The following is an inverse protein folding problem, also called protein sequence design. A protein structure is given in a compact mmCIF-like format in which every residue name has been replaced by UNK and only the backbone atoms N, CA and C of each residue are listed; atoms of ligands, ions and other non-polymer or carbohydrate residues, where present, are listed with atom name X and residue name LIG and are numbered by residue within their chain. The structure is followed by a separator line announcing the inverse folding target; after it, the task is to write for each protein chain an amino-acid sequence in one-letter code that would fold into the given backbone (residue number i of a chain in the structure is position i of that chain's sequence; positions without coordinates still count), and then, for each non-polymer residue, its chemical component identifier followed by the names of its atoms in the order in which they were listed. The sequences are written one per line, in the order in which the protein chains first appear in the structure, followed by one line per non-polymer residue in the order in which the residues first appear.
data_IF_491144642915
#
_entry.id   IF_491144642915
#
_cell.length_a   1.000
_cell.length_b   1.000
_cell.length_c   1.000
_cell.angle_alpha   90.00
_cell.angle_beta   90.00
_cell.angle_gamma   90.00
#
_symmetry.space_group_name_H-M   'P 1'
#
loop_
_entity.id
_entity.type
_entity.pdbx_description
1 polymer ?
#
# COMPACT_ATOMS: atom_id res chain seq x y z
N UNK A 1 -17.43 -0.95 33.60
CA UNK A 1 -16.75 -2.40 33.23
C UNK A 1 -17.80 -2.68 32.16
N UNK A 2 -19.04 -3.05 31.86
CA UNK A 2 -19.62 -3.36 30.99
C UNK A 2 -19.48 -2.61 29.26
N UNK A 3 -18.87 -1.91 29.24
CA UNK A 3 -18.33 -0.75 27.97
C UNK A 3 -17.01 -1.43 27.44
N UNK A 4 -16.21 -1.84 28.21
CA UNK A 4 -15.27 -2.02 27.89
C UNK A 4 -14.85 -3.27 27.11
N UNK A 5 -15.80 -4.07 27.70
CA UNK A 5 -16.00 -5.55 27.26
C UNK A 5 -16.54 -5.68 25.70
N UNK A 6 -17.88 -5.13 25.56
CA UNK A 6 -18.75 -4.25 24.47
C UNK A 6 -17.51 -4.08 23.56
N UNK A 7 -16.99 -3.10 23.81
CA UNK A 7 -15.58 -2.52 22.78
C UNK A 7 -14.60 -3.19 22.68
N UNK A 8 -14.19 -4.55 23.37
CA UNK A 8 -13.45 -5.62 22.82
C UNK A 8 -13.82 -6.70 22.17
N UNK A 9 -15.34 -6.75 22.10
CA UNK A 9 -16.20 -7.86 21.28
C UNK A 9 -16.13 -7.48 19.62
N UNK A 10 -16.52 -6.17 19.69
CA UNK A 10 -16.94 -5.16 18.41
C UNK A 10 -15.32 -5.03 17.91
N UNK A 11 -14.19 -5.12 18.16
CA UNK A 11 -12.94 -4.90 18.25
C UNK A 11 -12.63 -6.25 17.69
N UNK A 12 -12.39 -7.42 18.54
CA UNK A 12 -12.26 -9.53 18.04
C UNK A 12 -13.17 -9.44 16.76
N UNK A 13 -14.50 -8.60 16.76
CA UNK A 13 -15.34 -8.88 15.39
C UNK A 13 -14.85 -8.46 14.56
N UNK A 14 -14.40 -7.19 14.18
CA UNK A 14 -14.04 -6.41 13.45
C UNK A 14 -12.62 -6.81 12.66
N UNK A 15 -11.93 -6.99 13.45
CA UNK A 15 -10.20 -7.53 13.49
C UNK A 15 -10.60 -9.21 12.41
N UNK A 16 -11.70 -9.69 13.00
CA UNK A 16 -11.48 -11.01 12.45
C UNK A 16 -11.98 -11.23 10.67
N UNK A 17 -12.12 -10.33 10.00
CA UNK A 17 -12.45 -10.12 8.69
C UNK A 17 -11.49 -10.42 7.90
N UNK A 18 -10.39 -9.42 8.71
CA UNK A 18 -8.86 -8.57 7.69
C UNK A 18 -7.75 -10.30 8.25
N UNK A 19 -7.88 -10.32 9.13
CA UNK A 19 -7.43 -11.52 10.16
C UNK A 19 -7.71 -12.31 9.11
N UNK A 20 -8.76 -13.02 8.72
CA UNK A 20 -9.00 -14.42 8.29
C UNK A 20 -8.90 -14.52 6.62
N UNK A 21 -9.19 -13.21 5.93
CA UNK A 21 -8.53 -13.04 4.73
C UNK A 21 -7.07 -12.94 4.61
N UNK A 22 -6.15 -12.69 5.68
CA UNK A 22 -4.68 -12.58 5.49
C UNK A 22 -4.51 -13.96 5.93
N UNK A 23 -5.01 -14.55 6.85
CA UNK A 23 -4.34 -16.26 6.54
C UNK A 23 -4.72 -17.22 5.92
N UNK A 24 -5.86 -16.91 5.14
CA UNK A 24 -6.41 -17.91 4.11
C UNK A 24 -5.41 -17.62 2.86
N UNK A 25 -5.01 -16.27 2.62
CA UNK A 25 -4.32 -15.56 1.76
C UNK A 25 -2.81 -16.43 1.76
N UNK A 26 -2.80 -16.27 3.45
CA UNK A 26 -1.06 -16.29 3.29
C UNK A 26 -0.61 -18.13 3.14
N UNK A 27 -1.88 -18.64 3.64
CA UNK A 27 -1.98 -20.33 2.98
C UNK A 27 -2.13 -20.68 1.74
N UNK A 28 -2.80 -19.64 0.94
CA UNK A 28 -3.11 -20.50 -0.38
C UNK A 28 -1.50 -19.66 -0.76
N UNK A 29 -0.92 -18.51 -0.54
CA UNK A 29 0.14 -18.85 -1.32
C UNK A 29 1.11 -19.33 -1.21
N UNK A 30 1.46 -19.94 0.51
CA UNK A 30 2.45 -21.16 0.53
C UNK A 30 2.16 -22.11 0.04
N UNK A 31 0.93 -22.62 -0.14
CA UNK A 31 0.72 -24.01 -0.56
C UNK A 31 0.69 -23.89 -2.16
N UNK A 32 0.30 -22.93 -2.58
CA UNK A 32 0.27 -22.72 -4.43
C UNK A 32 1.93 -22.44 -4.97
N UNK A 33 2.12 -22.33 -4.39
CA UNK A 33 3.87 -21.41 -4.71
C UNK A 33 4.87 -22.34 -4.64
N UNK A 34 5.04 -24.03 -4.95
CA UNK A 34 6.36 -24.56 -4.46
C UNK A 34 7.48 -24.31 -5.20
N UNK A 35 7.61 -23.14 -6.05
CA UNK A 35 8.62 -22.49 -6.09
C UNK A 35 9.82 -21.55 -4.87
N UNK A 36 8.78 -21.35 -4.06
CA UNK A 36 9.29 -20.63 -3.23
C UNK A 36 9.37 -21.20 -1.89
N UNK A 37 10.75 -21.47 -1.49
CA UNK A 37 11.73 -22.37 -0.76
C UNK A 37 12.60 -21.20 -0.31
N UNK A 38 12.77 -20.07 -0.67
CA UNK A 38 13.74 -19.00 0.19
C UNK A 38 12.82 -18.44 1.45
N UNK A 39 13.77 -18.54 2.56
CA UNK A 39 12.93 -17.94 3.74
C UNK A 39 13.13 -17.07 3.83
N UNK A 40 13.55 -16.11 3.18
CA UNK A 40 13.67 -14.50 3.08
C UNK A 40 12.11 -14.18 2.46
N UNK A 41 12.05 -14.36 1.60
CA UNK A 41 10.60 -14.48 0.55
C UNK A 41 9.72 -15.12 1.63
N UNK A 42 9.92 -16.06 2.15
CA UNK A 42 8.51 -16.69 2.94
C UNK A 42 8.48 -15.45 3.86
N UNK A 43 9.29 -15.30 4.76
CA UNK A 43 9.25 -14.10 5.86
C UNK A 43 8.86 -12.42 5.47
N UNK A 44 8.78 -12.37 4.34
CA UNK A 44 8.50 -10.81 3.85
C UNK A 44 7.04 -11.53 3.43
N UNK A 45 6.39 -12.53 2.98
CA UNK A 45 5.08 -12.76 2.58
C UNK A 45 4.33 -12.84 4.46
N UNK A 46 4.50 -13.73 4.98
CA UNK A 46 4.52 -14.04 6.57
C UNK A 46 4.33 -12.94 7.11
N UNK A 47 5.12 -11.22 6.96
CA UNK A 47 5.00 -10.04 7.85
C UNK A 47 3.98 -9.29 7.24
N UNK A 48 3.59 -9.66 5.72
CA UNK A 48 2.94 -8.55 4.63
C UNK A 48 1.86 -8.38 5.06
N UNK A 49 0.76 -7.08 5.31
CA UNK A 49 -0.31 -7.23 5.74
C UNK A 49 -1.34 -7.15 4.76
N UNK A 50 -1.21 -7.81 3.46
CA UNK A 50 -1.91 -8.43 2.33
C UNK A 50 -2.69 -7.26 1.81
N UNK A 51 -2.52 -6.04 2.20
CA UNK A 51 -3.54 -4.87 2.28
C UNK A 51 -4.17 -5.18 0.46
N UNK A 52 -2.97 -4.82 -0.22
CA UNK A 52 -3.23 -4.97 -1.95
C UNK A 52 -4.45 -6.22 -2.44
N UNK A 53 -3.81 -7.46 -2.03
CA UNK A 53 -4.24 -8.80 -2.09
C UNK A 53 -5.94 -8.52 -1.75
N UNK A 54 -5.92 -8.09 -0.52
CA UNK A 54 -7.40 -7.92 0.16
C UNK A 54 -7.87 -6.85 -1.01
N UNK A 55 -7.70 -6.24 -1.42
CA UNK A 55 -8.28 -4.77 -2.18
C UNK A 55 -8.82 -5.72 -3.46
N UNK A 56 -7.77 -6.36 -4.22
CA UNK A 56 -8.01 -7.05 -5.28
C UNK A 56 -9.22 -8.16 -5.39
N UNK A 57 -9.39 -9.05 -4.08
CA UNK A 57 -10.44 -9.50 -3.98
C UNK A 57 -11.76 -8.95 -4.03
N UNK A 58 -11.83 -7.98 -2.79
CA UNK A 58 -12.94 -7.01 -2.30
C UNK A 58 -13.31 -6.42 -3.72
N UNK A 59 -12.19 -5.98 -4.70
CA UNK A 59 -12.77 -4.76 -6.10
C UNK A 59 -13.77 -6.73 -6.65
N UNK A 60 -13.20 -7.52 -6.92
CA UNK A 60 -13.54 -8.67 -7.55
C UNK A 60 -14.74 -8.93 -7.17
N UNK A 61 -15.20 -9.40 -5.66
CA UNK A 61 -16.19 -10.13 -5.03
C UNK A 61 -17.38 -9.18 -5.70
N UNK A 62 -17.20 -7.71 -5.66
CA UNK A 62 -18.33 -6.33 -5.93
C UNK A 62 -18.68 -6.37 -6.69
N UNK A 63 -18.05 -6.90 -7.71
CA UNK A 63 -18.83 -6.99 -9.22
C UNK A 63 -19.44 -7.86 -9.37
N UNK A 64 -19.26 -8.87 -9.32
CA UNK A 64 -19.84 -10.17 -9.17
C UNK A 64 -20.48 -11.32 -8.15
N UNK A 65 -21.75 -10.25 -7.84
CA UNK A 65 -22.08 -10.77 -6.66
C UNK A 65 -23.33 -12.24 -6.31
N UNK A 66 -22.89 -13.01 -8.08
CA UNK A 66 -23.26 -13.89 -8.77
C UNK A 66 -22.88 -15.08 -8.10
N UNK A 67 -21.79 -15.39 -8.22
CA UNK A 67 -20.40 -15.98 -8.58
C UNK A 67 -19.78 -16.05 -6.84
N UNK A 68 -19.44 -16.90 -6.12
CA UNK A 68 -18.25 -17.29 -5.79
C UNK A 68 -16.87 -17.56 -6.09
N UNK A 69 -16.54 -16.46 -6.40
CA UNK A 69 -15.11 -16.15 -7.29
C UNK A 69 -13.74 -16.48 -6.38
N UNK A 70 -13.89 -16.88 -4.66
CA UNK A 70 -13.55 -16.60 -3.92
C UNK A 70 -12.17 -17.91 -4.50
N UNK A 71 -11.76 -18.53 -4.94
CA UNK A 71 -10.83 -19.88 -5.30
C UNK A 71 -10.10 -18.95 -6.78
N UNK A 72 -10.69 -18.81 -7.45
CA UNK A 72 -10.59 -17.45 -8.52
C UNK A 72 -9.39 -16.46 -8.19
N UNK A 73 -10.18 -15.76 -7.68
CA UNK A 73 -9.18 -13.92 -6.81
C UNK A 73 -8.16 -14.89 -6.66
N UNK A 74 -7.65 -15.45 -5.80
CA UNK A 74 -6.80 -15.88 -4.86
C UNK A 74 -5.66 -16.09 -5.41
N UNK A 75 -5.32 -16.70 -7.10
CA UNK A 75 -4.46 -16.64 -8.15
C UNK A 75 -3.81 -14.77 -8.06
N UNK A 76 -5.04 -14.02 -8.70
CA UNK A 76 -4.73 -12.69 -8.97
C UNK A 76 -4.03 -12.12 -7.58
N UNK A 77 -5.20 -11.74 -6.49
CA UNK A 77 -4.54 -11.31 -5.60
C UNK A 77 -2.83 -12.47 -4.88
N UNK A 78 -2.68 -13.47 -5.34
CA UNK A 78 -1.41 -13.93 -4.88
C UNK A 78 -0.13 -13.28 -6.06
N UNK A 79 -0.38 -13.05 -7.12
CA UNK A 79 0.25 -12.70 -7.99
C UNK A 79 0.66 -10.67 -7.82
N UNK A 80 -0.29 -10.26 -7.28
CA UNK A 80 -0.33 -8.89 -6.46
C UNK A 80 0.37 -8.85 -5.40
N UNK A 81 0.67 -10.20 -4.35
CA UNK A 81 1.37 -10.15 -3.48
C UNK A 81 2.85 -10.06 -4.03
N UNK A 82 3.43 -11.36 -4.80
CA UNK A 82 4.38 -11.51 -5.30
C UNK A 82 5.21 -10.31 -5.86
N UNK A 83 4.56 -9.73 -6.45
CA UNK A 83 4.84 -8.24 -6.92
C UNK A 83 4.93 -6.83 -6.32
N UNK A 84 4.30 -7.16 -5.27
CA UNK A 84 4.46 -6.03 -4.36
C UNK A 84 5.86 -6.46 -2.87
N UNK A 85 6.23 -7.95 -2.76
CA UNK A 85 7.32 -8.26 -2.38
C UNK A 85 8.44 -8.45 -3.30
N UNK A 86 8.66 -8.82 -4.33
CA UNK A 86 9.23 -8.07 -5.15
C UNK A 86 10.04 -6.79 -5.59
N UNK A 87 9.06 -5.48 -5.11
CA UNK A 87 9.33 -4.28 -5.11
C UNK A 87 10.30 -4.28 -3.86
N UNK A 88 9.41 -4.07 -2.44
CA UNK A 88 9.79 -4.80 -1.30
C UNK A 88 11.66 -5.23 -1.04
N UNK A 89 11.40 -5.84 -1.81
CA UNK A 89 13.36 -6.64 -1.59
C UNK A 89 13.83 -5.76 -2.34
N UNK A 90 13.88 -5.72 -3.41
CA UNK A 90 14.59 -4.38 -3.98
C UNK A 90 14.83 -3.06 -3.95
N UNK A 91 13.72 -2.13 -2.97
CA UNK A 91 13.92 -1.34 -2.42
C UNK A 91 14.79 -1.50 -0.93
N UNK A 92 14.48 -2.33 0.09
CA UNK A 92 15.79 -2.91 1.07
C UNK A 92 16.95 -3.12 0.53
N UNK A 93 17.12 -3.43 -0.82
CA UNK A 93 18.40 -4.14 -1.14
C UNK A 93 19.33 -2.87 -2.06
N UNK A 94 18.34 -2.07 -2.45
CA UNK A 94 19.17 -1.31 -2.95
C UNK A 94 19.63 0.28 -1.86
N UNK A 95 18.73 -0.16 -0.64
CA UNK A 95 19.37 0.73 0.26
C UNK A 95 20.34 0.46 1.12
N UNK A 96 21.33 -0.78 1.39
CA UNK A 96 22.01 -1.42 1.94
C UNK A 96 23.27 -1.22 0.88
N UNK A 97 23.92 -0.27 1.19
CA UNK A 97 25.17 0.21 0.38
C UNK A 97 26.78 -1.02 0.50
N UNK A 98 27.27 -0.97 -1.03
CA UNK A 98 28.60 -0.85 -0.58
C UNK A 98 29.05 -2.41 -0.61
N UNK A 99 28.43 -3.38 -0.26
CA UNK A 99 28.97 -4.93 -0.14
C UNK A 99 28.13 -5.88 -1.19
N UNK A 100 28.59 -5.37 -2.74
CA UNK A 100 27.56 -5.65 -4.04
C UNK A 100 27.92 -6.87 -4.34
N UNK A 101 29.02 -7.77 -4.27
CA UNK A 101 29.72 -9.07 -4.81
C UNK A 101 28.96 -10.30 -4.62
N UNK A 102 28.61 -10.41 -3.57
CA UNK A 102 27.34 -11.78 -3.05
C UNK A 102 26.41 -11.76 -2.79
N UNK A 103 25.62 -10.27 -2.84
CA UNK A 103 24.52 -9.84 -2.65
C UNK A 103 23.91 -9.94 -4.22
N UNK A 104 24.56 -9.71 -5.20
CA UNK A 104 23.70 -9.91 -6.65
C UNK A 104 23.10 -11.32 -6.89
N UNK A 105 23.85 -12.17 -6.95
CA UNK A 105 23.38 -13.65 -7.11
C UNK A 105 22.25 -13.84 -6.76
N UNK A 106 21.65 -13.60 -4.99
CA UNK A 106 20.87 -13.57 -3.99
C UNK A 106 19.54 -12.72 -4.83
N UNK A 107 19.88 -11.54 -5.12
CA UNK A 107 18.92 -10.14 -5.40
C UNK A 107 18.12 -11.06 -6.47
N UNK A 108 19.32 -11.41 -7.56
CA UNK A 108 18.79 -11.55 -8.97
C UNK A 108 17.90 -13.13 -8.95
N UNK A 109 18.18 -13.97 -8.22
CA UNK A 109 17.23 -15.36 -7.99
C UNK A 109 16.35 -14.78 -7.37
N UNK A 110 15.90 -14.06 -6.29
CA UNK A 110 14.55 -13.90 -5.97
C UNK A 110 13.51 -12.58 -7.13
N UNK A 111 14.28 -12.12 -7.50
CA UNK A 111 13.82 -11.30 -8.48
C UNK A 111 12.82 -11.95 -9.79
N UNK A 112 13.99 -13.20 -10.11
CA UNK A 112 13.34 -14.03 -11.19
C UNK A 112 12.34 -15.31 -10.43
N UNK A 113 12.42 -15.50 -9.37
CA UNK A 113 11.23 -16.45 -8.28
C UNK A 113 10.30 -15.54 -8.29
N UNK A 114 10.04 -14.35 -8.16
CA UNK A 114 9.20 -13.39 -7.85
C UNK A 114 8.64 -13.24 -8.85
N UNK A 115 9.11 -12.75 -9.78
CA UNK A 115 7.91 -12.60 -11.02
C UNK A 115 7.39 -13.79 -11.70
N UNK A 116 8.65 -14.77 -11.36
CA UNK A 116 7.49 -16.41 -12.48
C UNK A 116 6.33 -16.52 -11.50
N UNK A 117 6.81 -16.76 -10.12
CA UNK A 117 5.56 -16.56 -9.45
C UNK A 117 4.31 -15.95 -9.61
N UNK A 118 4.44 -14.43 -9.92
CA UNK A 118 3.58 -13.54 -10.38
C UNK A 118 2.96 -13.86 -11.54
N UNK A 119 3.68 -14.22 -12.56
CA UNK A 119 3.28 -14.32 -13.79
C UNK A 119 2.52 -16.17 -13.90
N UNK A 120 2.96 -16.94 -13.34
CA UNK A 120 2.51 -18.15 -13.10
C UNK A 120 1.11 -17.75 -12.26
N UNK A 121 0.72 -17.26 -11.18
CA UNK A 121 -0.76 -16.90 -10.77
C UNK A 121 -1.48 -16.73 -11.65
N UNK A 122 -0.82 -15.38 -12.07
CA UNK A 122 -1.89 -14.91 -12.87
C UNK A 122 -2.47 -15.24 -14.13
N UNK A 123 -1.62 -16.52 -14.93
CA UNK A 123 -2.00 -17.40 -15.74
C UNK A 123 -2.90 -18.30 -15.30
N UNK A 124 -3.03 -18.71 -14.11
CA UNK A 124 -3.72 -19.78 -13.17
C UNK A 124 -5.06 -19.16 -13.02
N UNK A 125 -5.17 -17.58 -12.27
CA UNK A 125 -6.16 -16.88 -12.69
C UNK A 125 -6.67 -16.78 -14.07
N UNK A 126 -6.57 -16.48 -14.81
CA UNK A 126 -6.43 -16.62 -16.60
C UNK A 126 -7.38 -17.99 -16.77
N UNK A 127 -6.59 -18.94 -16.47
CA UNK A 127 -7.48 -20.49 -17.08
C UNK A 127 -8.24 -20.79 -16.13
N UNK A 128 -8.70 -20.19 -14.88
CA UNK A 128 -9.86 -20.09 -13.89
C UNK A 128 -11.22 -19.08 -14.15
N UNK A 129 -11.13 -18.07 -14.91
CA UNK A 129 -11.90 -17.42 -14.95
C UNK A 129 -12.93 -17.83 -16.36
N UNK A 130 -12.11 -19.05 -17.15
CA UNK A 130 -12.66 -19.82 -18.33
C UNK A 130 -14.19 -20.27 -17.91
N UNK A 131 -14.39 -20.46 -17.18
CA UNK A 131 -15.42 -21.04 -16.09
C UNK A 131 -16.34 -20.45 -15.69
N UNK A 132 -16.15 -18.93 -15.52
CA UNK A 132 -16.97 -18.04 -15.27
C UNK A 132 -17.79 -17.18 -16.14
N UNK A 133 -16.53 -16.62 -17.61
CA UNK A 133 -17.56 -15.63 -18.21
C UNK A 133 -16.66 -16.84 -19.75
N UNK A 134 -17.29 -16.48 -20.55
CA UNK A 134 -17.60 -17.01 -21.98
C UNK A 134 -17.57 -16.04 -22.83
N UNK A 135 -17.08 -16.45 -24.24
CA UNK A 135 -16.83 -15.76 -25.41
C UNK A 135 -16.81 -14.46 -25.49
N UNK A 136 -17.08 -13.21 -26.17
CA UNK A 136 -16.11 -12.15 -26.47
C UNK A 136 -15.74 -11.46 -24.91
N UNK A 137 -17.01 -11.44 -24.23
CA UNK A 137 -16.56 -10.99 -22.69
C UNK A 137 -15.08 -11.65 -22.17
N UNK A 138 -14.89 -12.87 -22.08
CA UNK A 138 -14.32 -13.54 -22.21
C UNK A 138 -12.80 -13.27 -22.20
N UNK A 139 -12.57 -13.16 -24.00
CA UNK A 139 -11.33 -12.29 -24.59
C UNK A 139 -11.46 -10.71 -24.29
N UNK A 140 -11.64 -10.26 -23.88
CA UNK A 140 -11.93 -8.65 -23.32
C UNK A 140 -11.21 -8.82 -22.19
N UNK A 141 -11.73 -9.18 -21.29
CA UNK A 141 -10.84 -9.64 -20.14
C UNK A 141 -9.61 -10.11 -20.11
N UNK A 142 -9.20 -10.73 -20.77
CA UNK A 142 -7.70 -11.41 -20.76
C UNK A 142 -7.08 -10.27 -21.52
N UNK A 143 -7.69 -9.55 -22.65
CA UNK A 143 -6.08 -8.97 -23.23
C UNK A 143 -6.49 -7.74 -22.34
N UNK A 144 -6.99 -6.98 -21.43
CA UNK A 144 -7.25 -5.97 -20.96
C UNK A 144 -6.00 -6.01 -19.48
N UNK A 145 -6.57 -7.65 -19.28
CA UNK A 145 -5.73 -7.69 -17.52
C UNK A 145 -4.40 -7.93 -18.32
N UNK A 146 -4.44 -8.64 -19.09
CA UNK A 146 -2.55 -8.89 -19.71
C UNK A 146 -2.21 -7.35 -20.03
N UNK A 147 -2.57 -6.73 -20.27
CA UNK A 147 -2.25 -5.25 -20.85
C UNK A 147 -1.59 -4.35 -19.74
N UNK A 148 -2.30 -4.25 -18.46
CA UNK A 148 -2.20 -3.93 -16.83
C UNK A 148 -1.13 -4.53 -16.40
N UNK A 149 -0.83 -6.18 -16.42
CA UNK A 149 -0.33 -6.52 -15.83
C UNK A 149 1.11 -6.32 -16.50
N UNK A 150 1.65 -6.38 -17.93
CA UNK A 150 2.95 -5.51 -18.27
C UNK A 150 2.71 -4.61 -18.13
N UNK A 151 1.89 -3.45 -18.21
CA UNK A 151 2.43 -2.13 -17.73
C UNK A 151 2.76 -1.90 -16.84
N UNK A 152 2.03 -3.02 -15.49
CA UNK A 152 2.84 -2.92 -14.25
C UNK A 152 4.47 -3.49 -14.42
N UNK A 153 4.88 -4.71 -14.63
CA UNK A 153 6.25 -4.73 -14.60
C UNK A 153 7.01 -4.15 -15.46
N UNK A 154 6.79 -2.97 -16.31
CA UNK A 154 7.80 -2.08 -16.99
C UNK A 154 8.05 -1.04 -15.35
N UNK A 155 7.13 -1.01 -15.30
CA UNK A 155 7.03 0.14 -13.90
C UNK A 155 8.02 0.26 -12.88
N UNK A 156 8.38 -1.44 -12.96
CA UNK A 156 9.27 -1.98 -11.51
C UNK A 156 10.55 -1.97 -12.05
N UNK A 157 10.95 -1.50 -13.42
CA UNK A 157 12.40 -1.37 -13.92
C UNK A 157 12.54 -0.10 -13.48
N UNK A 158 11.42 0.94 -14.05
CA UNK A 158 11.95 2.29 -13.45
C UNK A 158 11.79 2.78 -12.23
N UNK A 159 11.06 1.99 -11.34
CA UNK A 159 11.27 2.53 -9.84
C UNK A 159 12.99 2.10 -9.60
N UNK A 160 13.17 0.74 -9.99
CA UNK A 160 14.72 0.81 -9.50
C UNK A 160 15.53 1.43 -10.17
N UNK A 161 15.60 1.77 -10.96
CA UNK A 161 16.61 3.36 -11.77
C UNK A 161 16.51 4.85 -11.13
N UNK A 162 15.32 4.75 -10.15
CA UNK A 162 15.02 6.28 -9.89
C UNK A 162 15.50 6.64 -8.93
N UNK A 163 16.03 8.04 -9.06
CA UNK A 163 16.41 9.00 -8.21
C UNK A 163 15.89 10.07 -7.75
N UNK A 164 15.61 10.48 -6.28
CA UNK A 164 15.34 11.74 -5.88
C UNK A 164 16.54 13.13 -6.40
N UNK A 165 15.66 13.69 -6.24
CA UNK A 165 16.19 15.14 -6.25
C UNK A 165 16.27 15.70 -4.73
N UNK A 166 17.47 16.34 -4.48
CA UNK A 166 17.87 16.24 -2.92
C UNK A 166 17.37 18.07 -2.79
N UNK A 167 17.07 18.45 -1.92
CA UNK A 167 17.51 19.59 -1.56
C UNK A 167 17.61 20.11 -0.43
N UNK A 168 17.86 21.61 -0.42
CA UNK A 168 18.54 22.21 1.40
C UNK A 168 17.39 22.92 1.38
N UNK A 169 16.35 22.30 2.16
CA UNK A 169 15.72 23.04 3.17
C UNK A 169 15.93 22.94 4.57
N UNK A 170 15.24 23.89 5.69
CA UNK A 170 15.38 24.08 6.91
C UNK A 170 14.60 23.02 7.82
N UNK A 171 14.65 22.39 8.30
CA UNK A 171 13.94 20.96 9.14
C UNK A 171 12.17 21.70 9.89
N UNK A 172 11.45 20.64 9.66
CA UNK A 172 10.26 20.91 9.57
C UNK A 172 9.89 21.40 11.64
N UNK A 173 9.81 22.46 12.15
CA UNK A 173 9.46 22.70 13.91
C UNK A 173 8.63 22.45 14.24
N UNK A 174 7.22 21.57 13.42
CA UNK A 174 6.74 20.64 14.07
C UNK A 174 6.98 19.37 14.45
N UNK A 175 8.11 18.70 13.62
CA UNK A 175 8.70 17.42 13.67
C UNK A 175 9.42 17.53 14.69
N UNK A 176 10.38 18.63 15.02
CA UNK A 176 10.80 19.10 16.10
C UNK A 176 10.47 18.85 17.28
N UNK A 177 9.42 19.99 17.46
CA UNK A 177 8.54 20.37 18.85
C UNK A 177 7.59 19.72 19.33
N UNK A 178 6.55 18.56 17.96
CA UNK A 178 5.73 17.90 18.53
C UNK A 178 6.06 16.35 18.62
N UNK A 179 7.39 15.83 17.96
CA UNK A 179 7.92 14.39 17.78
C UNK A 179 9.23 14.43 18.58
N UNK A 180 10.36 15.15 17.87
CA UNK A 180 11.14 14.94 18.64
C UNK A 180 11.62 15.30 20.05
N UNK A 181 10.97 16.37 20.19
CA UNK A 181 10.68 17.32 21.83
C UNK A 181 12.38 17.58 21.92
N UNK A 182 12.56 16.94 23.65
CA UNK A 182 13.80 17.60 23.93
C UNK A 182 14.92 16.28 23.69
N UNK A 183 14.93 15.51 22.52
CA UNK A 183 16.42 14.70 22.05
C UNK A 183 17.32 15.57 21.36
N UNK A 184 18.17 16.63 21.97
CA UNK A 184 19.02 17.61 21.29
C UNK A 184 19.57 16.82 20.48
N UNK A 185 20.21 15.33 20.60
CA UNK A 185 20.81 14.54 19.58
C UNK A 185 20.08 13.82 18.37
N UNK A 186 19.35 13.79 18.43
CA UNK A 186 17.82 13.61 17.31
C UNK A 186 17.73 14.75 16.39
N UNK A 187 17.56 16.00 17.62
CA UNK A 187 17.26 17.65 16.68
C UNK A 187 18.26 17.96 16.20
N UNK A 188 19.93 17.80 16.43
CA UNK A 188 21.30 18.01 15.51
C UNK A 188 21.33 17.13 14.91
N UNK A 189 20.85 15.83 14.56
CA UNK A 189 20.81 14.62 13.24
C UNK A 189 19.72 15.52 12.62
N UNK A 190 18.75 15.78 12.65
CA UNK A 190 17.74 15.80 11.98
C UNK A 190 17.46 17.45 11.17
N UNK A 191 18.76 18.35 11.75
CA UNK A 191 18.84 19.97 11.16
C UNK A 191 20.30 19.23 10.59
N UNK A 192 20.61 18.63 10.43
CA UNK A 192 21.78 17.98 9.13
C UNK A 192 21.54 17.26 8.46
N UNK A 193 20.41 17.12 8.26
CA UNK A 193 19.95 15.74 7.22
C UNK A 193 19.41 16.31 6.41
N UNK A 194 19.68 15.78 5.00
CA UNK A 194 19.44 16.46 3.59
C UNK A 194 17.76 15.57 3.40
N UNK A 195 17.02 16.72 2.68
CA UNK A 195 15.66 16.53 2.45
C UNK A 195 15.23 16.16 0.70
N UNK A 196 14.32 15.54 0.58
CA UNK A 196 14.00 15.26 -0.90
C UNK A 196 13.16 15.99 -1.42
N UNK A 197 13.23 16.59 -2.75
CA UNK A 197 11.58 17.67 -2.85
C UNK A 197 10.03 16.93 -2.90
N UNK A 198 9.49 17.70 -2.73
CA UNK A 198 8.14 17.14 -2.70
C UNK A 198 7.83 16.35 -3.94
N UNK A 199 8.03 17.12 -5.35
CA UNK A 199 7.97 16.71 -6.84
C UNK A 199 8.38 14.71 -6.49
N UNK A 200 9.73 14.63 -6.44
CA UNK A 200 10.15 13.59 -6.08
C UNK A 200 9.60 12.78 -5.58
N UNK A 201 9.09 13.06 -3.54
CA UNK A 201 8.15 12.16 -3.31
C UNK A 201 7.08 11.76 -4.07
N UNK A 202 6.14 12.55 -4.57
CA UNK A 202 5.25 12.29 -5.35
C UNK A 202 5.27 11.72 -6.48
N UNK A 203 6.40 11.72 -7.20
CA UNK A 203 7.09 10.41 -8.39
C UNK A 203 7.05 9.28 -7.12
N UNK A 204 7.76 8.97 -6.38
CA UNK A 204 7.65 7.37 -5.80
C UNK A 204 7.00 7.29 -5.41
N UNK A 205 5.98 7.99 -4.94
CA UNK A 205 4.44 7.84 -4.47
C UNK A 205 3.90 6.96 -5.98
N UNK A 206 3.94 7.18 -7.08
CA UNK A 206 2.99 7.46 -8.25
C UNK A 206 3.68 6.08 -8.47
N UNK A 207 5.28 5.97 -9.01
CA UNK A 207 5.93 4.40 -9.23
C UNK A 207 5.40 3.41 -8.00
N UNK A 208 5.66 3.87 -6.78
CA UNK A 208 5.96 2.31 -6.14
C UNK A 208 4.37 2.10 -5.19
N UNK A 209 3.41 2.74 -5.42
CA UNK A 209 2.23 2.11 -4.91
C UNK A 209 1.10 2.72 -6.06
N UNK A 210 0.77 3.99 -6.09
CA UNK A 210 0.09 4.60 -7.43
C UNK A 210 0.15 2.98 -8.24
N UNK A 211 0.69 2.81 -9.16
CA UNK A 211 0.64 1.77 -9.84
C UNK A 211 0.09 0.44 -9.10
N UNK A 212 0.78 0.18 -8.21
CA UNK A 212 0.39 -1.25 -7.91
C UNK A 212 -1.18 -1.30 -7.40
N UNK A 213 -1.78 0.46 -6.76
CA UNK A 213 -2.81 -0.18 -6.44
C UNK A 213 -3.78 0.60 -7.86
N UNK A 214 -3.38 0.76 -8.98
CA UNK A 214 -4.14 0.59 -9.94
C UNK A 214 -4.29 -0.73 -10.56
N UNK A 215 -3.18 -1.41 -10.62
CA UNK A 215 -2.88 -2.71 -11.10
C UNK A 215 -4.16 -3.52 -9.92
N UNK A 216 -4.17 -3.23 -8.97
CA UNK A 216 -4.62 -4.23 -7.40
C UNK A 216 -6.34 -3.67 -8.22
N UNK A 217 -6.61 -2.41 -8.05
CA UNK A 217 -8.07 -2.33 -8.51
C UNK A 217 -8.92 -2.56 -9.44
N UNK A 218 -7.58 -2.43 -10.88
CA UNK A 218 -8.04 -2.93 -12.33
C UNK A 218 -8.49 -4.21 -12.28
N UNK A 219 -7.56 -5.19 -11.79
CA UNK A 219 -7.33 -6.45 -11.99
C UNK A 219 -8.89 -7.23 -11.36
N UNK A 220 -8.79 -6.36 -10.29
CA UNK A 220 -9.97 -6.83 -9.40
C UNK A 220 -11.20 -6.57 -10.00
N UNK A 221 -11.55 -5.12 -10.49
CA UNK A 221 -12.64 -4.66 -11.35
C UNK A 221 -12.52 -5.49 -12.68
N UNK A 222 -11.81 -5.72 -13.39
CA UNK A 222 -11.57 -6.64 -14.74
C UNK A 222 -12.25 -8.03 -14.70
N UNK A 223 -11.69 -8.45 -14.05
CA UNK A 223 -11.83 -10.23 -13.79
C UNK A 223 -12.97 -10.24 -12.77
N UNK A 224 -13.38 -9.49 -11.82
CA UNK A 224 -14.92 -9.31 -11.44
C UNK A 224 -15.87 -9.42 -12.50
N UNK A 225 -15.67 -8.88 -14.06
CA UNK A 225 -16.88 -8.63 -15.24
C UNK A 225 -16.86 -6.87 -14.89
N UNK A 226 -16.21 -6.27 -14.31
CA UNK A 226 -17.12 -4.94 -14.34
C UNK A 226 -16.49 -4.19 -15.18
N UNK A 227 -17.31 -3.09 -16.05
CA UNK A 227 -17.36 -2.54 -17.31
C UNK A 227 -15.83 -1.63 -17.29
N UNK A 228 -14.90 -1.83 -18.52
CA UNK A 228 -13.83 -1.44 -18.98
C UNK A 228 -14.37 -0.05 -18.72
N UNK A 229 -14.98 0.93 -19.30
CA UNK A 229 -15.19 2.33 -19.78
C UNK A 229 -15.13 3.24 -18.32
N UNK A 230 -14.92 2.65 -16.91
CA UNK A 230 -14.66 2.85 -15.58
C UNK A 230 -13.31 2.93 -15.32
N UNK A 231 -12.84 2.35 -15.95
CA UNK A 231 -11.10 2.35 -15.70
C UNK A 231 -10.25 3.47 -15.34
N UNK A 232 -10.71 4.36 -16.53
CA UNK A 232 -10.01 5.75 -16.09
C UNK A 232 -10.41 6.47 -14.31
N UNK A 233 -12.05 6.37 -14.15
CA UNK A 233 -12.14 6.75 -13.00
C UNK A 233 -11.48 5.84 -11.79
N UNK A 234 -11.51 4.55 -11.91
CA UNK A 234 -10.77 3.33 -11.05
C UNK A 234 -9.02 3.85 -11.01
N UNK A 235 -8.85 4.21 -12.05
CA UNK A 235 -6.99 4.87 -12.04
C UNK A 235 -6.93 5.96 -11.06
N UNK A 236 -8.29 6.99 -11.06
CA UNK A 236 -8.27 7.90 -9.73
C UNK A 236 -8.53 7.91 -8.79
N UNK A 237 -9.37 6.61 -8.36
CA UNK A 237 -9.96 6.40 -6.82
C UNK A 237 -8.69 5.96 -6.33
N UNK A 238 -7.92 4.68 -7.00
CA UNK A 238 -6.39 4.12 -7.01
C UNK A 238 -5.14 4.86 -5.94
N UNK A 239 -5.17 6.24 -7.02
CA UNK A 239 -4.28 7.20 -6.66
C UNK A 239 -4.48 8.12 -5.19
N UNK A 240 -5.71 8.05 -5.16
CA UNK A 240 -6.29 8.23 -3.80
C UNK A 240 -5.33 7.63 -2.43
N UNK A 241 -5.99 6.15 -2.82
CA UNK A 241 -5.74 5.32 -2.21
C UNK A 241 -3.95 5.26 -1.74
N UNK A 242 -3.27 4.97 -2.59
CA UNK A 242 -1.76 4.68 -2.49
C UNK A 242 -1.43 6.15 -1.67
N UNK A 243 -1.91 7.38 -2.26
CA UNK A 243 -1.47 8.67 -1.02
C UNK A 243 -1.51 8.10 0.50
N UNK A 244 -3.16 7.22 0.88
CA UNK A 244 -3.14 7.17 1.91
C UNK A 244 -2.51 6.25 2.62
N UNK A 245 -2.59 5.24 2.23
CA UNK A 245 -1.57 3.85 2.33
C UNK A 245 0.00 4.30 2.46
N UNK A 246 0.54 5.05 1.70
CA UNK A 246 1.99 5.40 1.82
C UNK A 246 1.80 6.47 3.23
N UNK A 247 1.45 7.63 3.41
CA UNK A 247 1.06 8.22 4.71
C UNK A 247 1.19 7.38 5.57
N UNK A 248 0.23 6.34 5.69
CA UNK A 248 -0.17 5.45 6.75
C UNK A 248 1.40 4.43 7.40
N UNK A 249 1.92 4.34 6.19
CA UNK A 249 3.31 3.62 6.16
C UNK A 249 4.36 4.55 6.79
N UNK A 250 4.45 5.78 6.44
CA UNK A 250 5.38 6.75 7.04
C UNK A 250 5.19 6.98 9.14
N UNK A 251 3.75 7.20 9.31
CA UNK A 251 3.25 7.46 10.44
C UNK A 251 4.01 6.00 10.93
N UNK A 252 3.87 5.04 10.59
CA UNK A 252 3.90 3.83 11.01
C UNK A 252 5.84 3.27 11.33
N UNK A 253 6.72 4.18 10.52
CA UNK A 253 8.25 4.11 10.13
C UNK A 253 8.66 4.97 10.94
N UNK A 254 8.15 6.10 11.49
CA UNK A 254 8.52 7.15 11.86
C UNK A 254 9.71 7.48 12.77
N UNK A 255 9.15 6.58 13.70
CA UNK A 255 10.40 6.60 15.06
C UNK A 255 11.46 5.97 14.47
N UNK A 256 11.29 5.42 13.44
CA UNK A 256 12.74 3.97 12.80
C UNK A 256 13.37 5.22 11.98
N UNK A 257 12.97 5.78 11.29
CA UNK A 257 13.30 6.91 10.31
C UNK A 257 13.47 8.05 10.89
N UNK A 258 13.39 8.81 11.95
CA UNK A 258 13.85 9.28 12.78
C UNK A 258 15.18 9.06 13.02
N UNK A 259 15.55 7.60 14.27
CA UNK A 259 16.81 7.52 14.47
C UNK A 259 17.72 7.03 13.58
N UNK A 260 17.54 6.62 12.39
CA UNK A 260 18.37 6.13 11.40
C UNK A 260 18.67 7.35 10.52
N UNK A 261 18.27 8.69 10.81
CA UNK A 261 17.98 9.75 10.13
C UNK A 261 19.59 10.19 9.20
N UNK A 262 20.35 9.45 9.97
CA UNK A 262 21.87 10.11 9.77
C UNK A 262 22.26 9.07 8.54
N UNK A 263 22.06 7.64 8.42
CA UNK A 263 21.98 6.98 7.50
C UNK A 263 21.78 7.53 6.21
N UNK A 264 22.77 7.95 5.86
CA UNK A 264 22.79 8.47 3.88
C UNK A 264 21.75 7.84 2.92
N UNK A 265 21.57 6.16 3.01
CA UNK A 265 21.08 5.95 1.98
C UNK A 265 19.55 5.04 2.67
N UNK A 266 19.07 5.24 3.73
CA UNK A 266 17.74 4.82 4.66
C UNK A 266 16.93 6.26 4.36
N UNK A 267 15.27 5.75 4.54
CA UNK A 267 14.75 6.85 5.01
C UNK A 267 14.44 7.92 4.59
N UNK A 268 14.71 8.29 3.49
CA UNK A 268 14.66 9.82 2.97
C UNK A 268 13.30 9.87 1.99
N UNK A 269 12.50 8.70 2.34
CA UNK A 269 11.36 8.97 1.24
C UNK A 269 9.72 9.31 2.48
N UNK A 270 9.99 9.19 3.75
CA UNK A 270 8.89 9.61 4.70
C UNK A 270 8.82 11.20 4.62
N UNK A 271 7.53 10.85 4.18
CA UNK A 271 6.48 12.17 3.74
C UNK A 271 6.85 13.18 4.97
N UNK A 272 6.51 12.77 6.41
CA UNK A 272 6.85 13.92 7.64
C UNK A 272 8.08 14.20 7.69
N UNK A 273 9.13 13.36 7.98
CA UNK A 273 10.34 14.26 7.39
C UNK A 273 10.67 14.92 6.65
N UNK A 274 10.33 15.19 5.39
CA UNK A 274 10.27 15.69 4.01
C UNK A 274 9.47 16.99 4.17
N UNK A 275 8.13 16.78 4.72
CA UNK A 275 6.97 18.30 4.50
C UNK A 275 6.57 18.50 5.56
N UNK A 276 6.80 17.95 6.73
CA UNK A 276 6.45 18.42 8.33
C UNK A 276 4.94 17.29 8.71
N UNK A 277 4.90 17.40 9.78
CA UNK A 277 3.76 16.25 10.21
C UNK A 277 2.31 16.96 10.18
N UNK A 278 2.04 18.03 10.17
CA UNK A 278 0.79 18.74 10.54
C UNK A 278 0.76 18.79 8.51
N UNK A 279 1.11 19.06 7.64
CA UNK A 279 0.79 19.10 6.31
C UNK A 279 0.86 17.79 5.91
N UNK A 280 1.15 16.61 6.30
CA UNK A 280 1.25 15.68 6.16
C UNK A 280 0.00 14.42 6.76
N UNK A 281 -0.15 15.17 7.38
CA UNK A 281 -1.73 15.02 8.41
C UNK A 281 -2.69 15.63 7.52
N UNK A 282 -2.67 16.78 7.18
CA UNK A 282 -3.91 17.56 6.11
C UNK A 282 -4.21 16.51 5.04
N UNK A 283 -2.54 15.88 4.49
CA UNK A 283 -3.02 15.31 2.97
C UNK A 283 -3.68 14.15 3.57
N UNK A 284 -3.75 13.40 4.48
CA UNK A 284 -4.17 11.99 5.02
C UNK A 284 -5.68 12.73 4.65
N UNK A 285 -5.92 13.29 5.44
CA UNK A 285 -7.66 13.82 5.92
C UNK A 285 -8.23 13.93 4.30
N UNK A 286 -7.27 15.30 3.60
CA UNK A 286 -8.00 15.38 2.55
C UNK A 286 -8.17 14.23 1.04
N UNK A 287 -7.11 13.37 1.05
CA UNK A 287 -6.98 12.33 0.13
C UNK A 287 -7.97 11.31 0.28
N UNK A 288 -8.03 10.79 2.02
CA UNK A 288 -8.97 10.17 2.79
C UNK A 288 -10.52 10.49 2.35
N UNK A 289 -10.95 11.57 2.19
CA UNK A 289 -12.31 11.93 1.84
C UNK A 289 -12.64 12.34 0.25
N UNK A 290 -11.32 12.62 -0.57
CA UNK A 290 -11.59 12.45 -1.81
C UNK A 290 -11.84 10.61 -2.36
N UNK A 291 -11.01 9.42 -1.20
CA UNK A 291 -11.29 8.14 -1.79
C UNK A 291 -12.38 8.15 -1.73
N UNK A 292 -12.85 7.89 0.16
CA UNK A 292 -14.53 7.56 0.33
C UNK A 292 -15.35 8.12 -1.12
N UNK A 293 -15.00 9.57 -1.49
CA UNK A 293 -16.15 10.35 -2.42
C UNK A 293 -15.83 9.27 -3.47
N UNK A 294 -15.17 9.37 -4.45
CA UNK A 294 -14.69 8.83 -5.08
C UNK A 294 -15.18 7.31 -5.58
N UNK A 295 -15.26 6.24 -4.49
CA UNK A 295 -14.96 4.77 -4.42
C UNK A 295 -16.43 5.06 -4.45
N UNK A 296 -17.20 5.48 -3.55
CA UNK A 296 -18.53 5.63 -3.49
C UNK A 296 -19.38 5.64 -4.50
N UNK A 297 -18.67 6.86 -5.49
CA UNK A 297 -19.41 7.05 -6.63
C UNK A 297 -19.52 5.60 -7.81
N UNK A 298 -18.11 4.79 -7.75
CA UNK A 298 -17.58 3.94 -8.65
C UNK A 298 -18.65 2.49 -7.75
N UNK A 299 -18.82 2.59 -7.29
CA UNK A 299 -19.91 1.20 -6.10
C UNK A 299 -18.63 0.60 -5.92
N UNK A 300 -17.47 0.99 -5.20
CA UNK A 300 -16.16 0.04 -5.21
C UNK A 300 -16.37 -0.04 -3.40
N UNK A 301 -16.70 1.33 -2.45
CA UNK A 301 -16.66 1.07 -0.91
C UNK A 301 -17.37 -0.14 -0.31
N UNK A 302 -16.25 -0.71 -0.11
CA UNK A 302 -17.08 -1.94 0.64
C UNK A 302 -16.79 -1.63 2.06
N UNK A 303 -17.79 -2.88 2.60
CA UNK A 303 -17.19 -2.59 4.65
C UNK A 303 -15.68 -2.93 4.76
N UNK A 304 -14.84 -3.71 3.78
CA UNK A 304 -13.67 -4.39 3.72
C UNK A 304 -12.72 -2.98 3.78
N UNK A 305 -13.10 -1.84 2.34
CA UNK A 305 -12.59 -0.87 2.42
C UNK A 305 -12.72 0.19 3.39
N UNK A 306 -13.74 0.08 4.42
CA UNK A 306 -14.41 0.80 5.47
C UNK A 306 -12.90 0.50 6.32
N UNK A 307 -13.10 -1.13 6.82
CA UNK A 307 -12.06 -1.60 7.35
C UNK A 307 -10.68 -1.11 7.82
N UNK A 308 -10.17 -1.41 6.37
CA UNK A 308 -8.81 -1.05 6.07
C UNK A 308 -8.46 0.82 6.58
N UNK A 309 -9.80 1.45 6.29
CA UNK A 309 -9.38 2.83 6.43
C UNK A 309 -9.45 2.93 7.89
N UNK A 310 -10.39 2.52 8.47
CA UNK A 310 -10.60 2.38 10.14
C UNK A 310 -9.21 2.22 10.70
N UNK A 311 -9.33 0.94 10.29
CA UNK A 311 -7.21 0.54 10.81
C UNK A 311 -6.09 1.35 10.47
N UNK A 312 -6.24 1.97 9.54
CA UNK A 312 -5.13 3.21 9.07
C UNK A 312 -5.50 4.42 10.05
N UNK A 313 -6.34 4.90 10.13
CA UNK A 313 -7.27 5.91 11.08
C UNK A 313 -6.79 5.86 12.25
N UNK A 314 -6.81 4.56 13.13
CA UNK A 314 -6.13 4.46 14.64
C UNK A 314 -4.78 4.44 14.50
N UNK A 315 -4.00 4.18 13.67
CA UNK A 315 -2.79 3.59 13.50
C UNK A 315 -2.42 5.34 13.72
N UNK A 316 -2.87 6.07 12.81
CA UNK A 316 -2.40 7.66 12.87
C UNK A 316 -2.44 8.18 14.07
N UNK A 317 -3.75 8.04 14.46
CA UNK A 317 -4.47 8.76 15.82
C UNK A 317 -3.74 8.26 16.60
N UNK A 318 -2.88 7.18 17.06
CA UNK A 318 -2.32 6.97 18.08
C UNK A 318 -1.11 7.56 18.28
N UNK A 319 -0.43 7.78 17.17
CA UNK A 319 0.93 8.69 17.20
C UNK A 319 0.73 10.41 17.13
N UNK A 320 -0.82 10.82 16.48
CA UNK A 320 -0.88 11.80 16.50
C UNK A 320 -1.62 12.62 18.14
N UNK A 321 -2.15 11.44 18.56
CA UNK A 321 -2.72 11.90 19.81
C UNK A 321 -1.37 11.92 21.16
N UNK A 322 -0.40 11.24 20.84
CA UNK A 322 0.81 11.13 21.65
C UNK A 322 1.70 12.62 21.31
N UNK A 323 2.04 12.87 20.29
CA UNK A 323 2.52 14.25 19.80
C UNK A 323 2.07 15.41 19.39
N UNK A 324 0.76 15.49 19.38
CA UNK A 324 0.00 16.95 19.15
C UNK A 324 -1.51 17.09 19.26
N UNK A 325 -2.39 16.74 20.35
CA UNK A 325 -3.45 16.63 20.29
C UNK A 325 -4.24 17.75 19.75
N UNK A 326 -3.60 18.75 19.99
CA UNK A 326 -4.03 20.02 19.49
C UNK A 326 -4.56 20.41 17.90
N UNK A 327 -3.94 19.34 16.94
CA UNK A 327 -4.06 19.08 15.75
C UNK A 327 -5.50 18.55 15.60
N UNK A 328 -5.91 17.90 16.12
CA UNK A 328 -6.94 16.75 15.61
C UNK A 328 -8.09 18.49 16.22
N UNK A 329 -8.12 18.52 17.22
CA UNK A 329 -8.97 19.74 17.36
C UNK A 329 -9.04 21.13 16.73
N UNK A 330 -7.93 21.26 15.65
CA UNK A 330 -8.21 22.31 14.41
C UNK A 330 -8.87 21.38 13.36
N UNK A 331 -9.02 20.41 13.00
CA UNK A 331 -9.73 19.89 12.27
C UNK A 331 -11.03 19.54 12.33
N UNK A 332 -11.26 18.75 13.73
CA UNK A 332 -12.77 18.30 14.27
C UNK A 332 -13.49 20.00 14.08
N UNK A 333 -13.19 21.16 14.68
CA UNK A 333 -13.84 22.29 14.70
C UNK A 333 -14.10 23.03 12.62
N UNK A 334 -13.23 22.69 12.30
CA UNK A 334 -13.37 23.24 10.54
C UNK A 334 -14.67 22.34 9.85
N UNK A 335 -14.94 21.00 10.39
CA UNK A 335 -15.82 20.50 10.12
C UNK A 335 -17.41 20.66 10.48
N UNK A 336 -17.43 21.20 11.35
CA UNK A 336 -18.80 21.96 12.40
C UNK A 336 -19.30 23.14 11.52
N UNK A 337 -18.27 24.10 10.69
CA UNK A 337 -18.63 25.36 10.01
C UNK A 337 -18.57 24.86 8.53
N UNK A 338 -18.70 23.96 8.08
CA UNK A 338 -19.16 23.91 6.86
C UNK A 338 -20.84 23.03 6.61
N UNK A 339 -21.19 23.09 7.34
CA UNK A 339 -22.88 22.56 7.99
C UNK A 339 -23.76 23.66 8.71
N UNK A 340 -23.59 24.65 7.30
CA UNK A 340 -24.38 26.34 7.83
C UNK A 340 -24.50 26.53 6.63
#
# INVERSE_FOLDING_TARGET
MYNIQILNYDIKLIMSRLIRYRESLTRFIKDKNSLITDKDINNHIDKSDLVFPIIALTTMNNQNKKYHLSMQGYYVASAIEFLNTLITILNIESNIGNNIENKNGTLLNNYHILINSAMMSFKYNLDSIKNVHAGEKFTNIILHSMEYFNEYVKTIMILNTYKPDIIDIKPHHDVINWYIKDNITLIESYKKSQFISKESIDQYIEYRYTKLCELTIILGWIMGGGDITKVKKLKKTAKYFSIIYKISLDFDTLEKDIININNVNKNKWNMILNCGLQKTYEEFLKYKEKFIEESMTQDIYTATFKEILDNIDTKIDVIIDQTSPDLKSTYSSSKGKKKK
#
